data_IF_798285079927
#
_entry.id   IF_798285079927
#
_cell.length_a   1.000
_cell.length_b   1.000
_cell.length_c   1.000
_cell.angle_alpha   90.00
_cell.angle_beta   90.00
_cell.angle_gamma   90.00
#
_symmetry.space_group_name_H-M   'P 1'
#
loop_
_entity.id
_entity.type
_entity.pdbx_description
1 polymer ?
#
# COMPACT_ATOMS: atom_id res chain seq x y z
N UNK A 1 3.42 0.97 6.35
CA UNK A 1 3.78 0.38 5.45
C UNK A 1 5.47 0.98 5.15
N UNK A 2 6.33 -0.21 4.91
CA UNK A 2 7.53 0.17 4.03
C UNK A 2 7.37 0.02 2.74
N UNK A 3 7.63 1.02 2.10
CA UNK A 3 7.97 1.04 0.21
C UNK A 3 9.37 1.78 0.07
N UNK A 4 10.00 0.63 -0.78
CA UNK A 4 11.57 0.98 -1.36
C UNK A 4 12.21 -0.19 -1.00
N UNK A 5 13.16 0.07 -2.02
CA UNK A 5 14.10 -1.14 -2.34
C UNK A 5 14.85 -1.68 -1.31
N UNK A 6 15.10 -1.11 -0.36
CA UNK A 6 15.78 -1.44 0.60
C UNK A 6 15.25 -0.81 1.84
N UNK A 7 14.17 -2.12 2.91
CA UNK A 7 13.36 -2.11 3.86
C UNK A 7 14.55 -1.96 4.89
N UNK A 8 15.72 -2.68 5.19
CA UNK A 8 16.82 -2.94 6.06
C UNK A 8 16.43 -1.88 7.40
N UNK A 9 17.13 -0.94 6.69
CA UNK A 9 16.93 0.69 7.63
C UNK A 9 16.11 0.81 8.36
N UNK A 10 14.74 0.55 8.15
CA UNK A 10 13.99 0.49 8.84
C UNK A 10 13.54 -0.37 9.63
N UNK A 11 13.59 -1.60 9.55
CA UNK A 11 13.57 -3.09 9.63
C UNK A 11 14.44 -2.82 11.35
N UNK A 12 15.10 -3.22 11.62
CA UNK A 12 16.00 -3.14 12.20
C UNK A 12 15.72 -2.09 14.08
N UNK A 13 15.43 -1.00 13.46
CA UNK A 13 14.95 0.03 14.28
C UNK A 13 13.93 0.39 14.71
N UNK A 14 12.60 -0.38 14.15
CA UNK A 14 11.07 -0.92 14.52
C UNK A 14 11.50 -2.15 15.51
N UNK A 15 11.76 -3.32 15.03
CA UNK A 15 12.18 -4.26 15.57
C UNK A 15 12.72 -4.15 17.20
N UNK A 16 13.32 -3.16 17.09
CA UNK A 16 13.89 -2.53 18.40
C UNK A 16 12.92 -1.56 19.25
N UNK A 17 12.58 -0.59 18.76
CA UNK A 17 11.65 0.33 19.43
C UNK A 17 10.35 0.17 19.37
N UNK A 18 9.31 -0.47 18.42
CA UNK A 18 8.10 -0.71 17.82
C UNK A 18 7.95 -1.64 17.56
N UNK A 19 8.21 -2.97 18.29
CA UNK A 19 7.73 -4.13 18.19
C UNK A 19 6.63 -5.06 17.72
N UNK A 20 5.64 -3.72 18.77
CA UNK A 20 4.28 -4.41 18.62
C UNK A 20 3.55 -3.29 17.64
N UNK A 21 3.87 -2.77 16.83
CA UNK A 21 3.35 -2.18 15.63
C UNK A 21 3.37 -2.83 14.32
N UNK A 22 1.83 -3.46 13.80
CA UNK A 22 2.26 -4.11 12.49
C UNK A 22 3.15 -3.67 11.39
N UNK A 23 3.93 -4.19 10.89
CA UNK A 23 4.99 -3.86 9.65
C UNK A 23 4.65 -4.77 8.70
N UNK A 24 4.06 -4.12 7.49
CA UNK A 24 3.92 -4.47 6.62
C UNK A 24 5.11 -4.57 5.19
N UNK A 25 6.06 -4.61 4.72
CA UNK A 25 6.70 -4.92 4.09
C UNK A 25 6.71 -5.00 2.65
N UNK A 26 6.43 -4.39 1.38
CA UNK A 26 5.97 -4.17 0.07
C UNK A 26 6.97 -4.42 -0.60
N UNK A 27 6.91 -5.81 -1.72
CA UNK A 27 8.01 -6.12 -2.82
C UNK A 27 8.01 -5.00 -3.52
N UNK A 28 9.75 -5.18 -3.85
CA UNK A 28 9.72 -4.21 -4.72
C UNK A 28 9.43 -4.65 -6.10
N UNK A 29 9.69 -3.61 -7.06
CA UNK A 29 8.75 -3.96 -8.47
C UNK A 29 8.49 -2.18 -9.26
N UNK A 30 7.80 -2.43 -9.93
CA UNK A 30 7.44 -1.30 -11.24
C UNK A 30 6.69 -0.22 -9.89
N UNK A 31 6.36 0.94 -9.98
CA UNK A 31 5.54 2.14 -9.73
C UNK A 31 4.28 1.40 -9.22
N UNK A 32 4.01 1.05 -10.24
CA UNK A 32 2.36 0.44 -10.11
C UNK A 32 1.86 -0.62 -9.58
N UNK A 33 3.02 -2.06 -9.83
CA UNK A 33 3.05 -2.92 -8.95
C UNK A 33 2.86 -3.03 -6.97
N UNK A 34 4.04 -1.72 -7.16
CA UNK A 34 4.30 -1.67 -5.66
C UNK A 34 3.04 -0.84 -4.84
N UNK A 35 2.39 0.00 -5.67
CA UNK A 35 1.67 0.67 -5.24
C UNK A 35 -0.04 0.34 -5.01
N UNK A 36 -0.19 -0.65 -5.85
CA UNK A 36 -1.46 -1.91 -6.01
C UNK A 36 -0.89 -2.96 -5.04
N UNK A 37 0.41 -3.00 -4.67
CA UNK A 37 0.35 -4.36 -3.65
C UNK A 37 0.35 -3.43 -1.92
N UNK A 38 0.65 -2.41 -1.99
CA UNK A 38 0.38 -1.59 -0.81
C UNK A 38 -1.13 -1.06 -0.55
N UNK A 39 -2.07 -1.05 -1.35
CA UNK A 39 -3.17 -0.71 -1.81
C UNK A 39 -4.03 -1.93 -0.97
N UNK A 40 -3.64 -3.08 -1.78
CA UNK A 40 -4.31 -4.25 -1.38
C UNK A 40 -4.12 -4.72 -0.27
N UNK A 41 -2.98 -4.85 1.23
CA UNK A 41 -2.51 -4.70 2.04
C UNK A 41 -3.31 -3.90 3.09
N UNK A 42 -3.37 -2.81 2.68
CA UNK A 42 -3.94 -1.83 3.78
C UNK A 42 -5.80 -1.78 3.19
N UNK A 43 -6.12 -2.37 2.75
CA UNK A 43 -7.46 -2.97 2.52
C UNK A 43 -7.54 -4.10 3.14
N UNK A 44 -6.73 -5.01 3.38
CA UNK A 44 -6.85 -6.46 4.04
C UNK A 44 -6.80 -6.15 5.62
N UNK A 45 -6.30 -4.73 5.77
CA UNK A 45 -6.15 -4.34 7.45
C UNK A 45 -7.68 -3.65 7.68
N UNK A 46 -8.18 -3.17 7.13
CA UNK A 46 -8.98 -2.08 6.87
C UNK A 46 -10.44 -2.43 7.40
N UNK A 47 -11.34 -2.01 8.21
CA UNK A 47 -12.81 -2.64 8.38
C UNK A 47 -13.54 -1.34 8.13
N UNK A 48 -14.97 -1.73 7.77
CA UNK A 48 -16.39 -0.96 7.36
C UNK A 48 -16.26 0.20 8.25
N UNK A 49 -15.64 1.21 7.63
CA UNK A 49 -15.93 2.86 8.95
C UNK A 49 -14.66 3.45 9.01
N UNK A 50 -13.57 2.25 8.62
CA UNK A 50 -11.88 2.68 8.68
C UNK A 50 -11.71 3.79 7.24
N UNK A 51 -10.51 4.90 7.64
CA UNK A 51 -10.17 5.65 6.46
C UNK A 51 -8.78 5.01 6.43
N UNK A 52 -8.32 4.98 5.43
CA UNK A 52 -6.64 4.79 4.78
C UNK A 52 -6.06 5.69 4.23
N UNK A 53 -5.17 6.22 4.78
CA UNK A 53 -4.39 7.65 5.13
C UNK A 53 -3.28 7.27 3.93
N UNK A 54 -2.71 7.95 3.01
CA UNK A 54 -1.70 8.17 2.72
C UNK A 54 -0.53 8.81 3.18
N UNK A 55 0.21 8.89 4.05
CA UNK A 55 1.32 9.76 4.81
C UNK A 55 1.80 9.25 4.83
N UNK A 56 3.33 9.47 3.69
CA UNK A 56 4.65 9.02 3.72
C UNK A 56 5.24 10.12 4.18
N UNK A 57 6.60 9.81 5.09
CA UNK A 57 7.29 10.07 5.92
C UNK A 57 8.29 10.89 5.14
N UNK A 58 8.62 10.84 3.70
CA UNK A 58 9.83 11.50 3.04
C UNK A 58 9.61 11.01 1.37
N UNK A 59 11.00 11.88 0.91
CA UNK A 59 10.77 11.46 -0.50
C UNK A 59 11.11 9.86 -1.36
N UNK A 60 10.46 9.42 -2.07
CA UNK A 60 10.50 8.05 -2.41
C UNK A 60 11.08 7.81 -3.98
N UNK A 61 11.82 8.70 -4.10
CA UNK A 61 12.48 8.78 -5.82
C UNK A 61 12.99 7.85 -6.29
N UNK A 62 13.40 6.36 -5.80
CA UNK A 62 13.44 4.99 -6.07
C UNK A 62 12.49 4.35 -6.47
N UNK A 63 10.99 4.85 -6.18
CA UNK A 63 9.64 4.51 -6.70
C UNK A 63 8.90 5.01 -7.04
N UNK A 64 8.89 6.44 -7.52
CA UNK A 64 8.21 7.24 -7.68
C UNK A 64 9.29 8.87 -8.41
N UNK A 65 8.27 9.13 -10.01
CA UNK A 65 9.35 10.09 -10.37
C UNK A 65 8.81 11.27 -9.67
N UNK A 66 7.60 11.40 -8.71
CA UNK A 66 7.17 12.96 -8.24
C UNK A 66 6.22 12.39 -7.10
N UNK A 67 5.90 13.47 -5.97
CA UNK A 67 4.66 13.36 -5.61
C UNK A 67 3.86 13.45 -6.12
N UNK A 68 3.32 13.83 -7.27
CA UNK A 68 1.95 13.84 -8.39
C UNK A 68 2.07 12.52 -8.46
N UNK A 69 3.26 11.79 -9.12
CA UNK A 69 2.54 10.59 -9.82
C UNK A 69 2.50 9.51 -8.85
N UNK A 70 3.00 9.76 -7.66
CA UNK A 70 2.90 8.62 -5.94
C UNK A 70 1.32 9.11 -5.60
N UNK A 71 0.35 10.01 -6.36
CA UNK A 71 -0.69 10.17 -5.87
C UNK A 71 -1.41 9.58 -6.46
N UNK A 72 -1.20 10.07 -7.75
CA UNK A 72 -1.92 9.12 -9.54
C UNK A 72 -1.70 7.94 -8.93
N UNK A 73 -0.99 7.28 -9.26
CA UNK A 73 -0.99 5.95 -8.28
C UNK A 73 -1.47 5.19 -7.28
N UNK A 74 -1.72 6.19 -6.35
CA UNK A 74 -2.65 5.17 -5.22
C UNK A 74 -4.18 6.26 -5.55
N UNK A 75 -4.75 6.81 -6.01
CA UNK A 75 -5.89 6.42 -6.72
C UNK A 75 -6.38 5.65 -7.77
N UNK A 76 -5.31 6.03 -8.44
CA UNK A 76 -5.39 4.44 -9.70
C UNK A 76 -5.62 3.06 -8.74
N UNK A 77 -4.47 3.23 -8.23
CA UNK A 77 -4.81 1.19 -7.59
C UNK A 77 -6.12 1.18 -6.11
N UNK A 78 -6.56 2.14 -6.09
CA UNK A 78 -8.00 2.15 -5.52
C UNK A 78 -9.15 1.87 -6.06
N UNK A 79 -8.76 2.60 -7.14
CA UNK A 79 -9.89 2.65 -8.27
C UNK A 79 -10.06 1.19 -8.90
N UNK A 80 -8.93 0.68 -8.86
CA UNK A 80 -9.01 -1.00 -9.55
C UNK A 80 -9.49 -1.75 -8.35
N UNK A 81 -9.09 -2.00 -7.24
CA UNK A 81 -9.86 -2.49 -6.24
C UNK A 81 -11.21 -2.40 -6.22
N UNK A 82 -11.92 -1.36 -6.10
CA UNK A 82 -13.12 -0.62 -6.14
C UNK A 82 -13.96 -1.19 -7.16
N UNK A 83 -13.09 -1.81 -8.03
CA UNK A 83 -13.70 -2.29 -9.51
C UNK A 83 -13.72 -3.82 -9.59
N UNK A 84 -12.83 -4.48 -8.71
CA UNK A 84 -12.34 -6.05 -8.51
C UNK A 84 -13.42 -6.28 -7.25
N UNK A 85 -13.97 -5.53 -6.14
CA UNK A 85 -14.80 -5.73 -5.13
C UNK A 85 -16.29 -5.62 -5.73
N UNK A 86 -16.55 -5.16 -7.14
CA UNK A 86 -17.93 -5.24 -7.52
C UNK A 86 -18.32 -6.23 -8.73
N UNK A 87 -16.94 -6.93 -9.00
CA UNK A 87 -16.99 -7.61 -10.20
C UNK A 87 -17.54 -9.25 -9.58
N UNK A 88 -17.17 -9.42 -7.58
CA UNK A 88 -17.07 -10.36 -6.97
C UNK A 88 -17.97 -10.42 -6.54
N UNK A 89 -18.65 -9.61 -6.21
CA UNK A 89 -20.29 -9.74 -5.74
C UNK A 89 -21.32 -10.49 -6.76
N UNK A 90 -21.29 -10.50 -7.93
CA UNK A 90 -22.34 -11.33 -9.07
C UNK A 90 -22.82 -12.58 -9.05
N UNK A 91 -21.40 -13.38 -8.17
CA UNK A 91 -21.29 -14.82 -8.46
C UNK A 91 -21.89 -15.78 -7.26
N UNK A 92 -22.84 -15.12 -6.31
CA UNK A 92 -23.56 -15.63 -5.00
C UNK A 92 -25.39 -15.86 -5.38
N UNK A 93 -25.88 -15.66 -6.49
CA UNK A 93 -27.25 -16.11 -7.04
C UNK A 93 -27.62 -17.03 -7.77
N UNK A 94 -26.86 -18.05 -7.46
CA UNK A 94 -27.46 -19.38 -8.82
C UNK A 94 -28.02 -20.62 -7.55
#
# INVERSE_FOLDING_TARGET
>A
MLIGRDPRAWLEPLARHASHLPVIVVPDGDTEAVMRAAVTAASDLARPGDTVLMAPAGASWDQFRSYGHRGDAFVTAVGELGSSARAGGEQEQA
#
